data_IF_370285215381
#
_entry.id   IF_370285215381
#
_cell.length_a   1.000
_cell.length_b   1.000
_cell.length_c   1.000
_cell.angle_alpha   90.00
_cell.angle_beta   90.00
_cell.angle_gamma   90.00
#
_symmetry.space_group_name_H-M   'P 1'
#
loop_
_entity.id
_entity.type
_entity.pdbx_description
1 polymer ?
#
# COMPACT_ATOMS: atom_id res chain seq x y z
N UNK A 1 20.86 -46.69 -28.24
CA UNK A 1 19.37 -46.39 -28.62
C UNK A 1 18.92 -46.48 -26.93
N UNK A 2 17.57 -45.41 -27.17
CA UNK A 2 16.90 -45.26 -25.80
C UNK A 2 17.92 -44.24 -24.73
N UNK A 3 17.02 -42.88 -24.18
CA UNK A 3 16.28 -42.47 -24.48
C UNK A 3 16.01 -41.32 -23.79
N UNK A 4 15.94 -39.92 -24.76
CA UNK A 4 15.87 -38.61 -24.31
C UNK A 4 14.50 -38.44 -23.11
N UNK A 5 15.25 -37.92 -21.83
CA UNK A 5 14.15 -38.08 -20.89
C UNK A 5 15.32 -37.22 -19.86
N UNK A 6 15.10 -36.08 -19.15
CA UNK A 6 14.08 -35.07 -19.02
C UNK A 6 13.82 -33.92 -19.26
N UNK A 7 13.32 -32.97 -20.07
CA UNK A 7 12.61 -31.59 -19.49
C UNK A 7 12.56 -31.14 -18.43
N UNK A 8 13.36 -30.49 -17.52
CA UNK A 8 12.86 -30.06 -16.06
C UNK A 8 12.38 -28.96 -16.59
N UNK A 9 10.73 -28.38 -16.03
CA UNK A 9 10.31 -27.45 -15.98
C UNK A 9 10.61 -26.34 -15.42
N UNK A 10 10.16 -24.98 -15.61
CA UNK A 10 10.38 -23.46 -14.96
C UNK A 10 11.01 -23.05 -14.09
N UNK A 11 11.33 -21.75 -13.75
CA UNK A 11 10.84 -21.05 -13.99
C UNK A 11 11.34 -19.58 -14.71
N UNK A 12 10.23 -18.73 -14.74
CA UNK A 12 10.74 -16.79 -14.55
C UNK A 12 10.96 -16.53 -13.56
N UNK A 13 11.87 -15.71 -13.23
CA UNK A 13 12.46 -15.38 -12.21
C UNK A 13 11.37 -14.91 -10.99
N UNK A 14 11.51 -15.70 -9.83
CA UNK A 14 11.38 -15.40 -8.33
C UNK A 14 11.26 -13.99 -8.28
N UNK A 15 10.03 -12.73 -9.10
CA UNK A 15 9.83 -11.66 -7.98
C UNK A 15 9.43 -12.62 -6.63
N UNK A 16 10.06 -12.02 -5.58
CA UNK A 16 9.38 -12.38 -4.62
C UNK A 16 7.70 -12.10 -4.50
N UNK A 17 6.86 -13.65 -4.60
CA UNK A 17 5.28 -13.15 -3.62
C UNK A 17 5.81 -12.20 -2.76
N UNK A 18 5.36 -10.78 -2.59
CA UNK A 18 5.90 -10.38 -1.35
C UNK A 18 4.30 -10.07 -1.47
N UNK A 19 3.65 -11.17 -0.36
CA UNK A 19 2.16 -11.30 0.40
C UNK A 19 2.25 -9.85 1.28
N UNK A 20 1.90 -8.78 0.45
CA UNK A 20 1.47 -7.40 1.46
C UNK A 20 0.46 -7.41 1.34
N UNK A 21 -0.05 -6.65 2.32
CA UNK A 21 -1.59 -5.46 2.68
C UNK A 21 -1.51 -4.42 2.37
N UNK A 22 -2.48 -4.20 1.84
CA UNK A 22 -3.00 -3.09 1.53
C UNK A 22 -4.01 -2.33 1.98
N UNK A 23 -3.60 -1.18 2.65
CA UNK A 23 -4.13 -0.56 3.92
C UNK A 23 -5.36 0.72 2.61
N UNK A 24 -6.56 0.54 2.15
CA UNK A 24 -7.25 1.42 2.25
C UNK A 24 -8.02 2.37 2.93
N UNK A 25 -8.19 3.92 2.65
CA UNK A 25 -8.60 4.75 3.49
C UNK A 25 -9.00 6.16 2.49
N UNK A 26 -10.16 7.01 3.03
CA UNK A 26 -10.25 8.31 2.35
C UNK A 26 -8.99 9.06 2.10
N UNK A 27 -9.79 9.75 0.62
CA UNK A 27 -7.99 10.24 0.15
C UNK A 27 -7.50 11.43 0.83
N UNK A 28 -8.34 12.36 1.47
CA UNK A 28 -8.31 13.35 2.54
C UNK A 28 -7.69 13.08 3.65
N UNK A 29 -7.86 11.92 4.46
CA UNK A 29 -7.39 11.37 5.64
C UNK A 29 -5.34 10.81 4.88
N UNK A 30 -5.85 10.17 4.12
CA UNK A 30 -4.75 9.29 3.43
C UNK A 30 -3.54 10.64 3.57
N UNK A 31 -3.79 11.40 2.53
CA UNK A 31 -2.90 12.85 2.62
C UNK A 31 -2.54 13.46 3.74
N UNK A 32 -3.38 13.66 4.82
CA UNK A 32 -2.64 13.75 5.97
C UNK A 32 -1.68 13.11 6.41
N UNK A 33 -2.16 11.96 6.62
CA UNK A 33 -1.05 10.38 7.39
C UNK A 33 0.07 10.35 6.18
N UNK A 34 0.17 10.92 4.65
CA UNK A 34 1.13 10.84 3.89
C UNK A 34 2.30 12.24 4.67
N UNK A 35 1.58 13.23 4.89
CA UNK A 35 2.21 14.48 5.55
C UNK A 35 2.58 14.65 6.59
N UNK A 36 2.21 13.81 7.64
CA UNK A 36 2.45 13.74 8.72
C UNK A 36 3.88 13.00 9.06
N UNK A 37 3.27 11.69 7.92
CA UNK A 37 4.63 10.58 7.93
C UNK A 37 5.60 11.22 7.15
N UNK A 38 5.69 11.96 6.29
CA UNK A 38 6.91 12.78 5.72
C UNK A 38 7.58 13.86 6.65
N UNK A 39 6.84 14.43 7.42
CA UNK A 39 7.44 15.59 8.15
C UNK A 39 8.33 14.07 9.49
N UNK A 40 7.34 13.36 9.96
CA UNK A 40 8.01 12.37 11.30
C UNK A 40 9.36 11.67 10.66
N UNK A 41 9.53 10.75 9.19
CA UNK A 41 10.11 10.26 8.36
C UNK A 41 12.10 10.68 8.37
N UNK A 42 12.39 12.24 8.91
CA UNK A 42 13.78 12.40 9.75
C UNK A 42 13.91 11.25 10.40
N UNK A 43 13.10 10.87 11.18
CA UNK A 43 13.32 9.86 11.92
C UNK A 43 13.10 8.31 11.82
N UNK A 44 11.81 7.88 11.23
CA UNK A 44 11.42 6.66 11.17
C UNK A 44 11.56 5.75 10.16
N UNK A 45 11.84 6.29 8.88
CA UNK A 45 11.94 5.54 7.51
C UNK A 45 10.56 6.19 7.06
N UNK A 46 10.44 6.48 5.54
CA UNK A 46 9.75 7.33 4.87
C UNK A 46 8.25 7.03 4.90
N UNK A 47 7.36 7.64 3.89
CA UNK A 47 6.38 6.70 3.72
C UNK A 47 6.52 5.91 2.45
N UNK A 48 6.37 4.59 2.82
CA UNK A 48 6.25 3.68 1.26
C UNK A 48 5.25 4.23 0.28
N UNK A 49 5.08 2.67 -0.98
CA UNK A 49 4.33 3.02 -2.01
C UNK A 49 2.75 2.85 -1.63
N UNK A 50 2.18 4.00 -2.72
CA UNK A 50 0.98 5.05 -1.81
C UNK A 50 0.43 4.63 -3.61
N UNK A 51 -0.63 3.68 -3.22
CA UNK A 51 -1.90 4.09 -4.87
C UNK A 51 -2.82 4.51 -4.41
N UNK A 52 -3.43 5.87 -5.63
CA UNK A 52 -5.24 6.55 -5.49
C UNK A 52 -5.80 5.68 -6.24
N UNK A 53 -6.42 5.52 -5.94
CA UNK A 53 -7.84 5.35 -6.88
C UNK A 53 -9.02 6.44 -6.55
N UNK A 54 -8.69 7.07 -8.27
CA UNK A 54 -9.45 8.18 -8.26
C UNK A 54 -11.28 8.03 -8.80
N UNK A 55 -11.63 6.57 -8.54
CA UNK A 55 -13.17 6.51 -8.45
C UNK A 55 -13.92 6.89 -7.24
N UNK A 56 -13.40 6.02 -6.30
CA UNK A 56 -13.32 6.05 -4.75
C UNK A 56 -13.26 7.52 -3.80
N UNK A 57 -12.32 8.27 -4.52
CA UNK A 57 -11.49 8.97 -3.83
C UNK A 57 -10.99 8.33 -2.40
N UNK A 58 -10.14 7.64 -2.76
CA UNK A 58 -9.81 6.72 -1.52
C UNK A 58 -7.69 6.24 -2.21
N UNK A 59 -7.02 6.24 -1.03
CA UNK A 59 -5.54 5.89 -0.85
C UNK A 59 -5.52 4.92 -0.52
N UNK A 60 -4.51 4.04 -1.30
CA UNK A 60 -4.06 2.48 -0.38
C UNK A 60 -2.55 2.85 -0.34
N UNK A 61 -2.16 1.90 1.01
CA UNK A 61 -1.02 2.40 1.32
C UNK A 61 -0.39 0.69 1.72
N UNK A 62 1.00 0.38 0.82
CA UNK A 62 1.57 -0.69 0.90
C UNK A 62 2.32 -0.84 2.44
N UNK A 63 1.90 -2.26 3.08
CA UNK A 63 2.51 -2.20 4.59
C UNK A 63 2.69 -3.98 3.96
N UNK A 64 3.50 -4.63 5.13
CA UNK A 64 4.04 -5.78 5.59
C UNK A 64 3.05 -6.57 5.93
N UNK A 65 3.29 -8.05 5.37
CA UNK A 65 2.41 -8.92 5.60
C UNK A 65 1.89 -9.03 7.15
N UNK A 66 0.85 -9.51 7.18
CA UNK A 66 0.04 -9.95 8.65
C UNK A 66 -0.72 -9.06 9.17
N UNK A 67 -0.58 -7.74 8.73
CA UNK A 67 -1.08 -6.27 9.02
C UNK A 67 -2.36 -5.95 9.46
N UNK A 68 -2.86 -6.84 7.71
CA UNK A 68 -4.32 -6.56 7.88
C UNK A 68 -5.38 -8.10 8.98
N UNK A 69 -4.08 -8.58 9.35
CA UNK A 69 -5.18 -9.51 10.70
C UNK A 69 -5.43 -8.59 12.17
N UNK A 70 -4.38 -8.01 11.79
CA UNK A 70 -4.22 -6.94 13.16
C UNK A 70 -4.83 -5.26 13.11
N UNK A 71 -5.08 -5.49 12.30
CA UNK A 71 -5.67 -3.83 11.91
C UNK A 71 -7.09 -3.45 11.94
N UNK A 72 -7.29 -3.17 13.37
CA UNK A 72 -8.47 -2.52 13.95
C UNK A 72 -8.06 -0.70 14.12
N UNK A 73 -8.47 -0.14 12.85
CA UNK A 73 -8.77 1.22 12.52
C UNK A 73 -10.06 1.96 12.08
N UNK A 74 -11.34 2.38 12.70
CA UNK A 74 -11.64 2.65 11.91
C UNK A 74 -11.54 3.97 11.09
N UNK A 75 -12.61 3.69 9.44
CA UNK A 75 -12.78 4.93 8.56
C UNK A 75 -11.65 4.03 7.71
N UNK A 76 -10.73 3.17 8.13
CA UNK A 76 -9.65 2.14 7.19
C UNK A 76 -10.05 1.16 6.55
N UNK A 77 -9.67 0.16 5.64
CA UNK A 77 -9.70 -0.87 5.32
C UNK A 77 -8.61 -1.75 5.30
N UNK A 78 -8.05 -2.81 5.66
CA UNK A 78 -6.69 -3.50 5.46
C UNK A 78 -7.66 -4.59 4.61
N UNK A 79 -6.91 -4.95 3.65
CA UNK A 79 -7.19 -5.72 2.03
C UNK A 79 -6.05 -6.51 2.15
N UNK A 80 -5.86 -8.21 2.49
CA UNK A 80 -4.51 -8.48 2.05
C UNK A 80 -4.22 -8.76 0.88
N UNK A 81 -3.30 -8.78 0.25
CA UNK A 81 -3.04 -8.58 -1.18
C UNK A 81 -2.81 -10.14 -1.70
N UNK A 82 -3.40 -11.45 -1.43
CA UNK A 82 -3.03 -12.61 -1.38
C UNK A 82 -2.59 -13.11 -3.18
N UNK A 83 -1.89 -12.53 -3.00
CA UNK A 83 -1.31 -12.44 -5.01
C UNK A 83 -2.74 -12.03 -5.81
N UNK A 84 -3.78 -11.97 -5.31
CA UNK A 84 -5.17 -11.59 -5.80
C UNK A 84 -5.26 -10.93 -7.13
N UNK A 85 -3.87 -10.20 -7.64
CA UNK A 85 -3.70 -9.23 -8.92
C UNK A 85 -3.50 -7.84 -9.02
N UNK A 86 -2.45 -7.12 -8.06
CA UNK A 86 -1.75 -6.34 -8.35
C UNK A 86 -0.36 -6.87 -8.35
N UNK A 87 0.25 -7.52 -9.77
CA UNK A 87 1.57 -7.93 -10.44
C UNK A 87 2.09 -6.47 -10.20
N UNK A 88 2.62 -6.23 -8.79
CA UNK A 88 3.83 -4.94 -9.08
C UNK A 88 4.74 -4.94 -10.18
N UNK A 89 5.09 -6.17 -10.82
CA UNK A 89 5.95 -6.36 -12.04
C UNK A 89 5.62 -5.62 -13.17
N UNK A 90 3.94 -5.15 -13.35
CA UNK A 90 3.42 -4.67 -14.06
C UNK A 90 2.86 -3.01 -13.92
N UNK A 91 3.53 -2.99 -12.57
CA UNK A 91 2.97 -1.77 -11.95
C UNK A 91 3.38 -0.42 -13.25
N UNK A 92 4.26 -0.32 -14.36
CA UNK A 92 4.36 0.45 -15.14
C UNK A 92 2.85 1.15 -15.69
N UNK A 93 1.98 0.28 -15.55
CA UNK A 93 0.72 1.08 -16.22
C UNK A 93 -0.70 0.69 -15.15
N UNK A 94 -1.19 0.92 -14.49
CA UNK A 94 -2.40 0.30 -14.01
C UNK A 94 -3.12 0.70 -15.40
N UNK A 95 -3.84 -0.47 -15.48
CA UNK A 95 -4.36 -0.97 -16.64
C UNK A 95 -5.54 -0.63 -16.66
N UNK A 96 -5.98 0.54 -17.22
CA UNK A 96 -7.18 1.03 -17.73
C UNK A 96 -7.99 1.43 -16.65
N UNK A 97 -8.20 1.10 -15.32
CA UNK A 97 -9.16 1.75 -14.28
C UNK A 97 -8.67 3.19 -13.88
N UNK A 98 -9.45 4.49 -13.19
CA UNK A 98 -9.19 5.23 -12.37
C UNK A 98 -7.68 5.68 -11.15
N UNK A 99 -7.28 4.39 -10.79
CA UNK A 99 -6.17 4.23 -9.91
C UNK A 99 -5.30 4.45 -10.54
N UNK A 100 -4.15 4.93 -9.99
CA UNK A 100 -3.00 5.32 -10.12
C UNK A 100 -1.69 5.40 -9.04
N UNK A 101 -0.55 5.50 -9.12
CA UNK A 101 0.19 5.38 -8.42
C UNK A 101 0.52 7.16 -8.24
N UNK A 102 0.14 7.30 -6.23
CA UNK A 102 0.44 8.05 -5.63
C UNK A 102 2.15 8.45 -5.58
N UNK A 103 2.81 7.50 -5.03
CA UNK A 103 3.94 6.92 -4.87
C UNK A 103 4.50 5.82 -5.33
N UNK A 104 4.79 6.05 -6.74
CA UNK A 104 5.08 4.77 -6.86
C UNK A 104 6.59 3.61 -6.43
N UNK A 105 6.74 2.26 -6.11
CA UNK A 105 7.70 1.90 -5.73
C UNK A 105 9.10 1.69 -5.56
N UNK A 106 9.26 2.40 -7.02
CA UNK A 106 10.90 2.47 -7.14
C UNK A 106 11.47 3.90 -6.99
N UNK A 107 10.60 5.10 -6.28
CA UNK A 107 11.07 6.14 -5.80
C UNK A 107 11.02 6.21 -4.43
N UNK A 108 10.27 5.22 -3.56
CA UNK A 108 9.91 5.32 -1.92
C UNK A 108 10.72 3.87 -1.53
N UNK A 109 10.92 4.18 -0.26
CA UNK A 109 12.04 3.02 -0.03
C UNK A 109 11.07 1.43 0.77
N UNK A 110 11.77 0.92 1.31
CA UNK A 110 10.83 -0.52 2.11
C UNK A 110 9.25 0.38 2.57
N UNK A 111 8.20 -0.93 1.99
CA UNK A 111 7.12 -0.55 2.32
C UNK A 111 6.67 -0.13 3.69
N UNK A 112 5.26 0.97 4.07
CA UNK A 112 5.05 1.54 5.06
C UNK A 112 5.20 1.09 6.34
N UNK A 113 5.55 1.31 7.44
CA UNK A 113 5.38 0.38 8.93
C UNK A 113 4.02 0.76 9.06
N UNK A 114 3.79 -0.19 9.43
CA UNK A 114 1.99 -0.34 9.96
C UNK A 114 1.77 0.27 10.89
N UNK A 115 2.56 0.81 11.89
CA UNK A 115 2.31 1.18 13.36
C UNK A 115 1.97 3.08 13.13
N UNK A 116 3.15 2.98 12.33
CA UNK A 116 3.43 4.71 12.01
C UNK A 116 2.55 4.98 11.05
N UNK A 117 1.71 4.38 10.31
CA UNK A 117 0.59 4.59 9.26
C UNK A 117 -0.64 4.59 10.14
N UNK A 118 -0.82 3.55 11.14
CA UNK A 118 -1.70 3.74 12.17
C UNK A 118 -1.84 5.04 13.25
N UNK A 119 -0.76 5.39 13.41
CA UNK A 119 -0.63 6.54 14.23
C UNK A 119 -1.04 7.58 13.37
N UNK A 120 -0.43 7.72 12.59
CA UNK A 120 -0.55 8.90 11.45
C UNK A 120 -2.50 9.08 11.07
N UNK A 121 -2.98 8.56 10.72
CA UNK A 121 -3.99 8.16 10.02
C UNK A 121 -5.29 8.49 10.96
N UNK A 122 -4.93 7.99 12.22
CA UNK A 122 -5.39 8.53 14.05
C UNK A 122 -5.39 9.91 13.80
N UNK A 123 -4.23 10.63 13.64
CA UNK A 123 -4.16 11.55 13.79
C UNK A 123 -4.77 12.82 13.36
N UNK A 124 -4.17 12.06 11.51
CA UNK A 124 -5.07 12.93 10.27
C UNK A 124 -6.91 12.66 11.02
N UNK A 125 -7.47 11.83 11.54
CA UNK A 125 -9.01 11.54 11.72
C UNK A 125 -9.03 12.92 12.49
N UNK A 126 -7.73 12.99 14.20
CA UNK A 126 -8.86 13.93 14.91
C UNK A 126 -8.56 15.34 13.97
N UNK A 127 -7.40 15.55 13.21
CA UNK A 127 -7.24 17.05 12.55
C UNK A 127 -8.61 17.24 11.80
N UNK A 128 -9.07 16.10 10.99
CA UNK A 128 -10.38 16.09 10.23
C UNK A 128 -11.70 16.77 10.82
N UNK A 129 -11.50 15.89 12.23
CA UNK A 129 -12.79 16.48 13.29
C UNK A 129 -12.77 17.59 13.84
N UNK A 130 -11.48 17.95 14.24
CA UNK A 130 -11.62 19.25 14.82
C UNK A 130 -11.64 20.37 13.36
N UNK A 131 -11.22 20.17 12.05
CA UNK A 131 -12.04 21.05 11.06
C UNK A 131 -13.13 21.12 10.69
N UNK A 132 -13.82 19.79 10.77
CA UNK A 132 -15.26 19.49 10.08
C UNK A 132 -16.56 20.21 11.72
N UNK A 133 -15.83 20.24 12.39
CA UNK A 133 -16.41 21.16 13.81
C UNK A 133 -16.21 22.32 13.99
N UNK A 134 -15.46 23.00 13.54
CA UNK A 134 -15.28 24.68 13.52
C UNK A 134 -16.19 25.12 12.39
N UNK A 135 -16.70 24.76 11.59
CA UNK A 135 -17.96 24.60 10.73
C UNK A 135 -19.58 25.27 11.40
#
# INVERSE_FOLDING_TARGET
MESTGTNTASEPGMAPDLDLDLVTVPTRQGLEAVDIIRRAASQAGGVGPVLHDGSDDTLGFLVPPGTADAWDLPGSACTQTNGRGMRFGDAASPAAGSTGWLLPPEAVGPVTDPEVLRAALGEAARLIEAADNCR
#
